data_IF_290414755143
#
_entry.id   IF_290414755143
#
_cell.length_a   1.000
_cell.length_b   1.000
_cell.length_c   1.000
_cell.angle_alpha   90.00
_cell.angle_beta   90.00
_cell.angle_gamma   90.00
#
_symmetry.space_group_name_H-M   'P 1'
#
loop_
_entity.id
_entity.type
_entity.pdbx_description
1 polymer ?
#
# COMPACT_ATOMS: atom_id res chain seq x y z
N UNK A 1 2.52 0.23 2.34
CA UNK A 1 2.94 1.02 3.26
C UNK A 1 2.29 -0.54 4.02
N UNK A 2 1.04 -0.32 4.60
CA UNK A 2 0.92 -1.63 5.13
C UNK A 2 0.63 -2.78 4.64
N UNK A 3 0.73 -3.89 5.42
CA UNK A 3 1.69 -4.80 4.78
C UNK A 3 2.09 -5.06 4.03
N UNK A 4 3.01 -4.14 3.46
CA UNK A 4 4.20 -4.02 2.85
C UNK A 4 5.32 -3.45 3.58
N UNK A 5 5.87 -2.63 4.62
CA UNK A 5 6.65 -1.96 5.26
C UNK A 5 6.43 -2.55 6.66
N UNK A 6 4.95 -2.37 6.84
CA UNK A 6 4.69 -2.60 8.47
C UNK A 6 3.92 -4.00 8.04
N UNK A 7 3.91 -4.62 9.06
CA UNK A 7 2.71 -6.26 9.59
C UNK A 7 1.84 -5.50 10.13
N UNK A 8 0.68 -4.39 9.89
CA UNK A 8 -0.35 -3.82 10.31
C UNK A 8 -1.68 -4.28 9.83
N UNK A 9 -2.02 -5.32 9.00
CA UNK A 9 -3.16 -5.26 8.60
C UNK A 9 -4.04 -6.30 9.43
N UNK A 10 -3.61 -7.03 10.03
CA UNK A 10 -4.34 -7.59 11.36
C UNK A 10 -5.17 -6.54 12.13
N UNK A 11 -4.08 -5.73 12.42
CA UNK A 11 -5.08 -4.45 13.26
C UNK A 11 -6.35 -3.66 12.20
N UNK A 12 -5.52 -3.43 11.52
CA UNK A 12 -6.57 -2.84 10.10
C UNK A 12 -7.86 -3.66 10.58
N UNK A 13 -7.56 -5.11 9.62
CA UNK A 13 -8.76 -5.97 9.42
C UNK A 13 -9.76 -5.57 10.92
N UNK A 14 -9.23 -5.91 11.91
CA UNK A 14 -10.21 -5.80 13.60
C UNK A 14 -11.04 -4.81 13.20
N UNK A 15 -10.25 -3.25 12.87
CA UNK A 15 -11.05 -2.04 13.51
C UNK A 15 -12.22 -2.16 12.45
N UNK A 16 -11.57 -2.23 11.08
CA UNK A 16 -12.54 -2.63 10.27
C UNK A 16 -13.73 -2.50 10.36
N UNK A 17 -13.52 -4.38 10.92
CA UNK A 17 -14.70 -5.24 11.50
C UNK A 17 -15.85 -4.53 12.57
N UNK A 18 -15.01 -4.29 13.34
CA UNK A 18 -15.51 -3.65 14.47
C UNK A 18 -16.36 -2.43 14.14
N UNK A 19 -15.79 -1.35 13.55
CA UNK A 19 -15.99 -0.04 13.34
C UNK A 19 -17.04 0.40 12.59
N UNK A 20 -17.42 -0.78 11.68
CA UNK A 20 -17.72 -0.97 10.60
C UNK A 20 -19.72 -1.99 11.43
N UNK A 21 -19.59 -2.50 12.12
CA UNK A 21 -20.63 -3.08 12.65
C UNK A 21 -21.59 -2.70 13.72
N UNK A 22 -20.83 -1.15 14.59
CA UNK A 22 -21.19 -0.34 15.37
C UNK A 22 -22.32 0.30 14.45
N UNK A 23 -21.90 0.55 13.28
CA UNK A 23 -23.22 1.46 12.39
C UNK A 23 -23.98 0.16 11.60
N UNK A 24 -23.95 -1.12 11.90
CA UNK A 24 -24.86 -1.58 11.27
C UNK A 24 -24.29 -2.34 9.59
N UNK A 25 -23.33 -1.84 9.47
CA UNK A 25 -22.78 -2.32 8.42
C UNK A 25 -21.63 -3.27 8.73
N UNK A 26 -21.88 -4.63 7.17
CA UNK A 26 -20.89 -5.62 7.36
C UNK A 26 -19.69 -5.37 6.61
N UNK A 27 -18.43 -5.69 7.13
CA UNK A 27 -16.97 -5.82 6.94
C UNK A 27 -16.47 -7.18 7.38
N UNK A 28 -16.14 -8.02 6.44
CA UNK A 28 -15.54 -9.54 6.65
C UNK A 28 -13.68 -8.58 7.13
N UNK A 29 -13.21 -9.38 7.83
CA UNK A 29 -11.91 -9.51 7.79
C UNK A 29 -11.08 -9.29 6.43
N UNK A 30 -11.50 -10.02 5.37
CA UNK A 30 -10.90 -10.43 4.68
C UNK A 30 -10.99 -8.98 4.03
N UNK A 31 -12.39 -8.47 3.78
CA UNK A 31 -12.60 -7.38 3.43
C UNK A 31 -11.75 -6.07 3.31
N UNK A 32 -10.90 -6.16 4.61
CA UNK A 32 -9.85 -5.06 5.04
C UNK A 32 -9.08 -5.33 4.28
N UNK A 33 -8.25 -6.24 3.59
CA UNK A 33 -7.29 -6.71 3.11
C UNK A 33 -7.85 -6.51 1.03
N UNK A 34 -9.41 -6.78 1.09
CA UNK A 34 -9.77 -6.44 -0.61
C UNK A 34 -9.86 -4.90 -0.91
N UNK A 35 -10.21 -4.04 0.34
CA UNK A 35 -10.25 -2.66 0.02
C UNK A 35 -8.92 -1.68 0.26
N UNK A 36 -7.77 -2.43 1.06
CA UNK A 36 -6.49 -2.20 1.36
C UNK A 36 -5.81 -1.09 0.11
N UNK A 37 -5.60 0.17 0.57
CA UNK A 37 -5.30 1.24 -0.49
C UNK A 37 -6.28 2.36 -0.82
N UNK A 38 -7.38 2.02 -0.68
CA UNK A 38 -8.57 2.26 -1.09
C UNK A 38 -8.63 3.71 0.30
N UNK A 39 -9.07 5.13 -0.34
CA UNK A 39 -9.00 5.95 0.96
C UNK A 39 -10.62 5.51 1.73
N UNK A 40 -10.16 5.62 3.55
CA UNK A 40 -11.29 5.81 4.48
C UNK A 40 -12.50 5.92 3.91
N UNK A 41 -12.57 7.07 4.10
CA UNK A 41 -13.67 8.00 3.19
C UNK A 41 -14.20 7.18 2.50
N UNK A 42 -13.83 6.73 1.06
CA UNK A 42 -14.40 6.44 -0.03
C UNK A 42 -14.54 4.51 0.49
N UNK A 43 -13.85 3.99 0.89
CA UNK A 43 -14.42 2.56 1.35
C UNK A 43 -15.60 2.43 2.49
N UNK A 44 -15.94 3.50 3.02
CA UNK A 44 -16.72 3.58 4.43
C UNK A 44 -18.15 4.08 3.12
N UNK A 45 -17.97 5.07 2.16
CA UNK A 45 -18.86 5.36 1.17
C UNK A 45 -19.20 4.31 0.31
N UNK A 46 -18.46 3.44 0.06
CA UNK A 46 -18.72 2.15 -0.87
C UNK A 46 -19.69 1.06 -0.43
N UNK A 47 -19.22 1.03 0.77
CA UNK A 47 -19.97 0.01 1.86
C UNK A 47 -21.38 0.37 2.28
N UNK A 48 -21.89 1.82 2.83
CA UNK A 48 -23.12 2.22 2.50
C UNK A 48 -23.50 2.31 1.46
N UNK A 49 -23.21 2.45 0.04
CA UNK A 49 -24.53 2.39 -1.25
C UNK A 49 -23.81 0.77 -1.34
N UNK A 50 -23.02 -0.06 -0.71
CA UNK A 50 -23.56 -1.62 -1.11
C UNK A 50 -24.66 -2.22 -0.56
N UNK A 51 -24.94 -1.58 1.16
CA UNK A 51 -25.70 -2.56 2.02
C UNK A 51 -26.89 -1.78 2.23
N UNK A 52 -26.40 -0.05 2.47
CA UNK A 52 -27.38 0.38 2.71
C UNK A 52 -28.08 1.36 1.61
N UNK A 53 -27.97 1.00 0.20
CA UNK A 53 -28.19 1.78 -1.13
C UNK A 53 -28.18 3.10 -0.46
N UNK A 54 -27.45 4.14 0.18
CA UNK A 54 -27.36 5.28 0.25
C UNK A 54 -26.38 5.61 -0.17
N UNK A 55 -26.00 7.02 -0.13
CA UNK A 55 -25.08 7.75 -0.63
C UNK A 55 -24.79 8.91 0.57
N UNK A 56 -23.48 8.44 1.33
CA UNK A 56 -23.17 9.21 2.01
C UNK A 56 -22.79 10.57 2.09
N UNK A 57 -22.66 11.61 2.69
CA UNK A 57 -21.78 13.03 2.95
C UNK A 57 -20.36 12.49 3.22
N UNK A 58 -19.82 13.31 3.05
CA UNK A 58 -18.24 13.50 3.18
C UNK A 58 -17.92 13.67 4.97
N UNK A 59 -18.88 14.46 5.50
CA UNK A 59 -18.67 14.77 6.94
C UNK A 59 -18.99 13.35 7.52
N UNK A 60 -20.26 12.49 7.04
CA UNK A 60 -21.00 11.25 7.77
C UNK A 60 -19.67 10.04 7.34
N UNK A 61 -19.40 9.96 6.52
CA UNK A 61 -18.24 8.81 6.30
C UNK A 61 -17.13 9.38 6.89
N UNK A 62 -16.63 10.35 7.62
CA UNK A 62 -15.01 10.63 7.60
C UNK A 62 -15.55 10.55 9.29
N UNK A 63 -17.01 10.64 9.84
CA UNK A 63 -17.27 10.42 11.18
C UNK A 63 -16.83 8.52 11.14
N UNK A 64 -17.42 8.16 10.86
CA UNK A 64 -16.96 6.23 10.63
C UNK A 64 -15.80 5.90 10.76
N UNK A 65 -15.07 6.41 9.65
CA UNK A 65 -13.58 7.03 9.66
C UNK A 65 -13.00 6.64 10.77
N UNK A 66 -13.37 8.31 11.42
CA UNK A 66 -12.48 8.47 12.53
C UNK A 66 -12.76 7.82 13.73
N UNK A 67 -14.00 7.41 13.94
CA UNK A 67 -14.10 5.92 14.85
C UNK A 67 -13.29 4.57 14.49
N UNK A 68 -13.08 3.95 13.12
CA UNK A 68 -12.38 3.22 12.75
C UNK A 68 -11.11 3.48 13.32
N UNK A 69 -10.45 4.79 13.04
CA UNK A 69 -9.14 4.87 12.99
C UNK A 69 -8.57 4.91 15.07
N UNK A 70 -9.92 5.36 15.13
CA UNK A 70 -9.35 5.50 17.18
C UNK A 70 -9.03 4.13 17.57
N UNK A 71 -10.08 3.15 16.98
CA UNK A 71 -10.00 1.59 17.14
C UNK A 71 -8.49 0.79 16.71
N UNK A 72 -8.14 1.71 15.53
CA UNK A 72 -6.86 1.06 15.13
C UNK A 72 -6.01 1.75 15.82
N UNK A 73 -6.17 2.61 16.44
CA UNK A 73 -4.77 3.48 17.18
C UNK A 73 -5.08 2.42 18.48
N UNK A 74 -5.90 1.84 19.32
CA UNK A 74 -5.93 1.69 20.65
C UNK A 74 -5.74 -0.17 20.30
N UNK A 75 -6.25 -0.96 19.41
CA UNK A 75 -5.39 -2.47 18.85
C UNK A 75 -3.95 -2.23 19.11
N UNK A 76 -3.47 -0.88 18.24
CA UNK A 76 -2.00 -1.03 18.17
C UNK A 76 -1.10 -0.87 19.23
N UNK A 77 -1.74 -0.47 20.59
CA UNK A 77 -1.35 -0.35 21.87
C UNK A 77 -1.25 -2.04 22.77
N UNK A 78 -2.43 -2.62 21.76
CA UNK A 78 -2.43 -4.25 22.67
C UNK A 78 -1.59 -5.16 22.04
N UNK A 79 -1.47 -4.51 20.33
CA UNK A 79 -0.59 -5.60 19.29
C UNK A 79 0.02 -4.32 18.86
N UNK A 80 1.84 -4.15 18.76
CA UNK A 80 2.08 -3.36 18.17
C UNK A 80 2.61 -3.38 16.94
N UNK A 81 2.04 -2.85 15.65
CA UNK A 81 2.59 -3.00 14.14
C UNK A 81 4.05 -3.16 14.47
N UNK A 82 4.56 -4.52 13.56
CA UNK A 82 6.20 -4.76 13.39
C UNK A 82 6.32 -4.41 11.98
N UNK A 83 7.68 -3.95 11.88
CA UNK A 83 8.28 -4.00 10.56
C UNK A 83 8.35 -5.10 9.74
N UNK A 84 7.83 -5.24 8.84
CA UNK A 84 7.70 -6.40 7.92
C UNK A 84 8.63 -7.15 7.66
N UNK A 85 9.20 -8.47 7.82
CA UNK A 85 10.31 -8.99 7.87
C UNK A 85 10.72 -9.26 6.42
N UNK A 86 12.26 -8.61 6.18
CA UNK A 86 12.59 -8.84 4.81
C UNK A 86 12.77 -7.56 4.19
N UNK A 87 11.36 -6.32 4.90
CA UNK A 87 11.49 -4.78 4.03
C UNK A 87 12.79 -4.24 4.17
N UNK A 88 13.57 -3.97 5.63
CA UNK A 88 14.67 -3.25 5.67
C UNK A 88 15.77 -3.71 4.32
N UNK A 89 16.03 -4.91 4.71
CA UNK A 89 16.87 -5.63 3.94
C UNK A 89 16.77 -5.29 2.16
N UNK A 90 15.49 -5.75 1.85
CA UNK A 90 15.17 -5.32 0.69
C UNK A 90 15.49 -3.64 0.45
N UNK A 91 15.22 -2.60 1.02
CA UNK A 91 15.83 -1.57 0.93
C UNK A 91 16.92 -1.22 1.07
N UNK A 92 17.74 -1.61 1.71
CA UNK A 92 19.12 -1.50 1.72
C UNK A 92 19.67 -2.10 0.35
N UNK A 93 19.27 -3.38 -0.39
CA UNK A 93 19.69 -3.83 -1.46
C UNK A 93 19.48 -2.95 -2.59
N UNK A 94 18.01 -1.60 -2.29
CA UNK A 94 17.59 -1.25 -4.04
C UNK A 94 18.52 -0.01 -3.56
N UNK A 95 18.65 0.12 -2.43
CA UNK A 95 20.04 1.55 -2.53
C UNK A 95 20.96 1.34 -2.98
N UNK A 96 21.57 0.19 -2.08
CA UNK A 96 22.90 -0.20 -2.83
C UNK A 96 22.88 -0.19 -4.45
N UNK A 97 21.75 -0.42 -4.80
CA UNK A 97 21.60 -0.76 -6.44
C UNK A 97 21.60 0.61 -6.86
N UNK A 98 21.55 1.78 -6.37
CA UNK A 98 21.38 3.26 -6.96
C UNK A 98 20.39 3.74 -7.36
N UNK A 99 19.03 2.63 -6.78
CA UNK A 99 17.53 2.88 -7.09
C UNK A 99 16.78 3.76 -6.45
N UNK A 100 16.00 4.48 -6.73
CA UNK A 100 15.37 5.78 -5.36
C UNK A 100 14.48 4.72 -4.98
N UNK A 101 13.18 5.03 -3.99
CA UNK A 101 12.45 4.57 -3.09
C UNK A 101 12.06 5.56 -2.77
N UNK A 102 10.77 5.55 -3.14
CA UNK A 102 9.65 6.34 -2.92
C UNK A 102 8.25 5.39 -2.62
N UNK A 103 7.77 5.86 -1.63
CA UNK A 103 6.70 5.42 -0.32
C UNK A 103 5.30 5.96 -0.96
N UNK A 104 4.37 4.99 -1.39
CA UNK A 104 2.84 5.77 -2.42
C UNK A 104 1.50 4.86 -0.82
N UNK A 105 1.42 6.09 -0.32
CA UNK A 105 0.24 5.62 0.95
C UNK A 105 -1.08 6.21 0.47
N UNK A 106 -2.23 5.10 0.91
CA UNK A 106 -3.28 5.88 0.87
C UNK A 106 -3.65 6.92 2.93
N UNK A 107 -2.40 6.95 3.53
CA UNK A 107 -2.78 7.36 4.74
C UNK A 107 -2.38 8.71 4.80
N UNK A 108 -2.87 9.92 5.52
CA UNK A 108 -2.85 11.07 5.81
C UNK A 108 -2.25 11.62 6.79
N UNK A 109 -1.64 10.60 7.76
CA UNK A 109 -1.29 10.62 9.51
C UNK A 109 -0.13 11.15 9.29
N UNK A 110 0.52 12.41 9.43
CA UNK A 110 1.41 12.86 9.73
C UNK A 110 2.79 11.92 10.97
N UNK A 111 2.08 11.82 11.85
CA UNK A 111 2.87 10.78 12.88
C UNK A 111 2.84 9.34 12.20
N UNK A 112 2.82 8.94 11.41
CA UNK A 112 2.65 7.77 11.06
C UNK A 112 3.87 7.89 9.80
N UNK A 113 3.82 8.83 9.03
CA UNK A 113 5.01 9.30 8.16
C UNK A 113 6.41 10.02 8.98
N UNK A 114 6.17 10.66 9.97
CA UNK A 114 7.05 10.68 11.14
C UNK A 114 8.19 9.76 11.56
N UNK A 115 7.45 8.22 11.95
CA UNK A 115 7.82 7.02 12.37
C UNK A 115 8.50 6.24 11.11
N UNK A 116 7.71 6.39 10.31
CA UNK A 116 8.63 5.87 8.67
C UNK A 116 9.91 5.95 8.40
N UNK A 117 10.05 7.61 8.84
CA UNK A 117 11.47 8.01 8.27
C UNK A 117 12.44 7.70 9.66
N UNK A 118 11.37 7.82 10.88
CA UNK A 118 12.59 7.19 11.79
C UNK A 118 12.82 5.65 11.99
N UNK A 119 12.05 4.68 11.63
CA UNK A 119 12.22 3.22 11.54
C UNK A 119 13.35 3.30 10.25
N UNK A 120 13.58 3.75 9.48
CA UNK A 120 14.24 3.74 8.01
C UNK A 120 15.28 4.96 8.14
N UNK A 121 16.08 5.01 8.92
CA UNK A 121 17.22 6.69 8.51
C UNK A 121 18.05 6.14 7.54
N UNK A 122 18.01 7.25 6.87
CA UNK A 122 18.60 6.98 5.52
C UNK A 122 18.34 6.04 3.96
N UNK A 123 17.43 5.86 4.23
CA UNK A 123 16.70 4.88 3.14
C UNK A 123 15.39 5.09 2.49
N UNK A 124 14.65 6.38 3.21
CA UNK A 124 13.75 7.23 2.68
C UNK A 124 13.57 8.19 3.05
N UNK A 125 13.46 9.26 2.59
CA UNK A 125 12.96 11.06 2.99
C UNK A 125 11.65 11.32 2.50
N UNK A 126 11.32 12.39 3.04
CA UNK A 126 9.99 12.63 3.15
C UNK A 126 9.44 13.29 0.96
N UNK A 127 10.51 13.74 0.55
CA UNK A 127 10.21 14.41 -1.26
C UNK A 127 9.94 12.71 -1.54
N UNK A 128 10.48 12.14 -0.99
CA UNK A 128 9.92 10.92 -2.06
C UNK A 128 8.75 9.77 -1.09
N UNK A 129 8.14 10.60 -1.08
CA UNK A 129 6.27 10.18 -0.05
C UNK A 129 5.12 10.88 -0.91
N UNK A 130 4.68 9.44 -1.47
CA UNK A 130 3.11 10.02 -1.75
C UNK A 130 2.31 9.51 -0.69
N UNK A 131 1.29 10.76 -0.05
CA UNK A 131 0.07 10.53 0.90
C UNK A 131 -1.32 10.80 0.44
N UNK A 132 -2.23 10.69 0.81
CA UNK A 132 -3.48 11.13 0.55
C UNK A 132 -3.51 12.48 0.59
N UNK A 133 -2.85 13.38 0.78
CA UNK A 133 -2.61 14.97 0.91
C UNK A 133 -2.33 15.22 -0.76
N UNK A 134 -1.50 14.41 -1.28
CA UNK A 134 -0.68 14.56 -2.39
C UNK A 134 -1.89 14.47 -4.16
N UNK A 135 -2.82 13.56 -3.26
CA UNK A 135 -3.67 12.88 -4.74
C UNK A 135 -5.08 13.24 -4.53
N UNK A 136 -5.89 13.55 -5.17
CA UNK A 136 -7.34 13.59 -6.01
C UNK A 136 -8.14 12.20 -5.36
N UNK A 137 -7.46 11.64 -5.99
CA UNK A 137 -8.20 10.03 -6.89
C UNK A 137 -6.95 8.79 -5.19
N UNK A 138 -7.94 8.38 -4.63
CA UNK A 138 -7.23 7.06 -4.14
C UNK A 138 -6.35 5.88 -5.38
N UNK A 139 -6.24 4.39 -4.73
CA UNK A 139 -6.31 3.65 -5.44
C UNK A 139 -7.45 3.11 -5.12
N UNK A 140 -7.71 2.21 -6.74
CA UNK A 140 -7.53 2.26 -7.80
C UNK A 140 -6.94 2.68 -8.76
N UNK A 141 -7.03 3.85 -9.00
CA UNK A 141 -6.53 5.48 -9.88
C UNK A 141 -5.22 5.14 -9.60
N UNK A 142 -4.74 5.58 -10.79
CA UNK A 142 -3.21 5.30 -11.30
C UNK A 142 -2.47 6.51 -10.50
N UNK A 143 -3.20 7.39 -10.37
CA UNK A 143 -2.46 9.05 -9.99
C UNK A 143 -1.79 8.67 -8.66
N UNK A 144 -1.90 7.95 -7.98
CA UNK A 144 -0.64 8.10 -6.89
C UNK A 144 0.74 7.49 -7.52
N UNK A 145 0.80 6.59 -8.17
CA UNK A 145 1.72 6.19 -9.03
C UNK A 145 2.54 6.80 -9.57
N UNK A 146 1.73 7.31 -10.49
CA UNK A 146 2.14 8.54 -11.79
C UNK A 146 2.68 9.71 -10.85
N UNK A 147 2.49 10.00 -9.74
CA UNK A 147 3.03 11.20 -8.97
C UNK A 147 4.30 10.63 -7.88
N UNK A 148 4.39 9.34 -7.73
CA UNK A 148 5.29 8.54 -7.03
C UNK A 148 6.71 8.54 -8.36
N UNK A 149 5.83 8.26 -9.54
CA UNK A 149 7.57 8.65 -10.48
C UNK A 149 7.74 9.31 -10.92
N UNK A 150 6.99 10.53 -11.10
CA UNK A 150 7.56 12.01 -11.20
C UNK A 150 8.44 12.27 -10.30
N UNK A 151 7.83 12.46 -8.81
CA UNK A 151 8.69 12.44 -7.66
C UNK A 151 10.47 12.04 -7.66
N UNK A 152 10.28 10.52 -8.34
CA UNK A 152 11.46 9.99 -8.55
C UNK A 152 12.47 10.52 -10.11
N UNK A 153 11.53 10.95 -10.89
CA UNK A 153 12.29 11.79 -12.31
C UNK A 153 12.45 10.48 -13.19
N UNK A 154 11.63 9.31 -13.37
CA UNK A 154 11.67 8.56 -13.89
C UNK A 154 9.89 7.86 -14.83
N UNK A 155 10.42 7.10 -15.72
CA UNK A 155 9.12 7.09 -16.30
C UNK A 155 8.34 5.82 -15.75
N UNK A 156 6.99 5.72 -15.74
CA UNK A 156 6.15 4.82 -15.01
C UNK A 156 7.02 3.13 -15.72
N UNK A 157 7.06 2.87 -16.37
CA UNK A 157 7.87 1.82 -16.89
C UNK A 157 9.22 0.98 -16.85
N UNK A 158 9.91 2.43 -15.94
CA UNK A 158 11.19 2.40 -15.23
C UNK A 158 11.08 2.21 -13.99
N UNK A 159 9.89 2.45 -13.38
CA UNK A 159 9.50 2.14 -11.73
C UNK A 159 9.19 0.75 -11.58
N UNK A 160 9.11 0.03 -10.49
CA UNK A 160 8.56 -1.61 -10.01
C UNK A 160 7.70 -0.67 -8.81
N UNK A 161 6.73 -1.18 -8.55
CA UNK A 161 5.91 -0.89 -7.73
C UNK A 161 5.80 -2.77 -6.36
N UNK A 162 5.69 -2.27 -5.12
CA UNK A 162 5.89 -3.65 -4.79
C UNK A 162 4.31 -3.37 -3.38
N UNK A 163 3.53 -4.12 -3.93
CA UNK A 163 2.27 -3.79 -3.61
C UNK A 163 1.65 -5.33 -2.67
N UNK A 164 0.44 -5.02 -2.01
CA UNK A 164 0.15 -6.41 -0.89
C UNK A 164 -1.55 -6.62 -1.66
N UNK A 165 -2.29 -5.48 -1.97
CA UNK A 165 -3.74 -5.34 -2.11
C UNK A 165 -4.23 -5.09 -3.56
N UNK A 166 -5.40 -6.01 -3.80
CA UNK A 166 -5.53 -5.75 -5.11
C UNK A 166 -5.90 -4.30 -5.73
N UNK A 167 -6.26 -3.57 -5.56
CA UNK A 167 -6.69 -2.35 -5.37
C UNK A 167 -5.49 -1.59 -5.22
N UNK A 168 -4.52 -1.61 -4.79
CA UNK A 168 -2.81 -1.00 -5.04
C UNK A 168 -2.43 -1.98 -6.33
N UNK A 169 -2.78 -3.39 -6.28
CA UNK A 169 -2.02 -3.52 -7.97
C UNK A 169 -2.35 -3.27 -9.21
N UNK A 170 -3.98 -2.96 -9.04
CA UNK A 170 -4.38 -2.54 -10.18
C UNK A 170 -4.19 -0.98 -10.37
N UNK A 171 -3.90 -0.21 -9.25
CA UNK A 171 -3.67 1.10 -9.68
C UNK A 171 -2.01 1.12 -10.28
N UNK A 172 -1.19 0.39 -10.11
CA UNK A 172 0.35 0.06 -10.23
C UNK A 172 0.30 -0.38 -11.64
N UNK A 173 -0.53 -1.16 -12.10
CA UNK A 173 -0.73 -1.78 -13.50
C UNK A 173 -1.34 -0.66 -14.35
N UNK A 174 -1.84 -0.27 -14.11
CA UNK A 174 -2.80 0.94 -14.82
C UNK A 174 -1.97 2.48 -14.90
N UNK A 175 -1.17 2.59 -13.98
CA UNK A 175 -0.44 3.37 -14.11
C UNK A 175 0.87 3.15 -14.64
N UNK A 176 1.00 1.52 -15.60
CA UNK A 176 2.23 1.02 -16.66
C UNK A 176 3.63 0.83 -15.49
N UNK A 177 3.50 0.36 -14.45
CA UNK A 177 4.39 0.41 -13.53
C UNK A 177 4.78 -1.17 -13.46
N UNK A 178 5.53 -1.89 -13.69
CA UNK A 178 6.11 -3.03 -13.23
C UNK A 178 5.85 -3.65 -11.87
N UNK A 179 4.63 -4.87 -11.40
CA UNK A 179 3.80 -4.80 -10.65
C UNK A 179 4.32 -5.96 -9.64
N UNK A 180 5.47 -6.01 -8.85
CA UNK A 180 5.22 -7.08 -7.97
C UNK A 180 4.48 -6.88 -6.70
N UNK A 181 3.58 -8.09 -6.52
CA UNK A 181 2.49 -8.65 -5.64
C UNK A 181 3.39 -8.93 -4.42
N UNK A 182 3.15 -8.71 -3.39
CA UNK A 182 3.30 -9.59 -2.21
C UNK A 182 2.30 -9.86 -1.14
N UNK A 183 2.20 -11.39 -1.33
CA UNK A 183 0.97 -11.81 -0.82
C UNK A 183 0.91 -12.30 0.97
N UNK A 184 0.80 -10.54 1.74
CA UNK A 184 1.17 -11.28 2.92
C UNK A 184 -0.40 -11.40 3.87
N UNK A 185 -0.95 -11.28 3.23
CA UNK A 185 -2.28 -11.79 3.35
C UNK A 185 -3.08 -12.99 3.35
N UNK A 186 -4.49 -12.99 3.40
CA UNK A 186 -5.15 -14.55 3.37
C UNK A 186 -5.94 -14.54 2.09
N UNK A 187 -5.57 -13.24 1.06
CA UNK A 187 -6.19 -13.34 -0.18
C UNK A 187 -5.66 -14.64 -0.95
N UNK A 188 -6.48 -14.94 -1.84
CA UNK A 188 -5.86 -15.99 -2.76
C UNK A 188 -5.47 -14.72 -3.80
N UNK A 189 -3.89 -15.67 -4.30
CA UNK A 189 -3.08 -15.52 -5.49
C UNK A 189 -3.28 -15.34 -6.87
N UNK A 190 -4.81 -15.50 -7.40
CA UNK A 190 -5.45 -15.02 -7.86
C UNK A 190 -6.12 -13.94 -8.17
N UNK A 191 -6.62 -13.62 -7.20
CA UNK A 191 -7.27 -11.77 -7.13
C UNK A 191 -5.57 -11.01 -7.43
N UNK A 192 -4.47 -11.02 -6.57
CA UNK A 192 -3.57 -10.08 -7.09
C UNK A 192 -3.21 -10.25 -8.87
N UNK A 193 -3.10 -11.78 -9.09
CA UNK A 193 -3.12 -11.67 -10.63
C UNK A 193 -3.74 -11.15 -11.69
N UNK A 194 -5.27 -11.53 -11.10
CA UNK A 194 -6.47 -10.81 -11.89
C UNK A 194 -6.35 -9.18 -11.79
N UNK A 195 -5.65 -8.29 -11.11
CA UNK A 195 -5.61 -7.09 -11.12
C UNK A 195 -4.41 -6.59 -11.89
N UNK A 196 -3.57 -7.89 -12.10
CA UNK A 196 -2.23 -7.15 -13.15
C UNK A 196 -0.99 -7.43 -12.48
N UNK A 197 -0.85 -8.36 -11.44
CA UNK A 197 0.14 -8.14 -10.57
C UNK A 197 1.29 -9.12 -12.12
N UNK A 198 2.36 -8.02 -12.35
CA UNK A 198 3.54 -9.34 -13.08
C UNK A 198 4.83 -10.51 -12.51
N UNK A 199 4.16 -10.27 -11.02
CA UNK A 199 5.15 -11.47 -10.36
C UNK A 199 4.31 -11.49 -9.12
N UNK A 200 4.44 -12.10 -8.43
CA UNK A 200 3.80 -12.34 -6.98
C UNK A 200 4.42 -13.54 -6.10
N UNK A 201 4.74 -12.72 -4.88
CA UNK A 201 5.73 -13.57 -3.77
C UNK A 201 4.65 -13.68 -2.99
N UNK A 202 4.56 -15.01 -2.23
CA UNK A 202 4.35 -15.60 -0.87
C UNK A 202 4.67 -14.67 0.40
N UNK A 203 5.87 -13.78 0.31
CA UNK A 203 5.82 -12.94 1.78
C UNK A 203 7.55 -11.96 0.87
N UNK A 204 7.39 -11.11 2.11
CA UNK A 204 8.30 -9.54 1.76
C UNK A 204 9.88 -10.67 1.93
N UNK A 205 10.12 -11.54 2.55
CA UNK A 205 11.51 -12.43 2.88
C UNK A 205 11.62 -12.92 1.36
N UNK A 206 10.84 -13.69 0.57
CA UNK A 206 11.11 -14.22 -0.68
C UNK A 206 11.61 -13.56 -1.33
N UNK A 207 11.03 -11.98 -1.59
CA UNK A 207 10.92 -10.82 -2.56
C UNK A 207 12.63 -10.13 -2.09
N UNK A 208 12.70 -10.18 -1.09
CA UNK A 208 13.99 -9.63 -0.46
C UNK A 208 15.49 -10.75 -1.12
N UNK A 209 15.22 -12.03 -0.62
CA UNK A 209 16.17 -13.21 -1.16
C UNK A 209 16.44 -13.22 -2.45
N UNK A 210 15.37 -13.29 -3.87
CA UNK A 210 15.33 -13.03 -4.93
C UNK A 210 15.58 -11.72 -5.50
N UNK A 211 15.41 -10.58 -4.88
CA UNK A 211 15.34 -9.29 -5.78
C UNK A 211 17.07 -9.31 -6.01
N UNK A 212 18.24 -9.96 -6.13
CA UNK A 212 19.36 -9.75 -6.43
C UNK A 212 19.38 -10.68 -7.98
N UNK A 213 18.38 -11.44 -8.04
CA UNK A 213 18.19 -11.90 -9.65
C UNK A 213 17.81 -11.30 -10.28
N UNK A 214 16.50 -10.59 -9.56
CA UNK A 214 15.29 -10.22 -10.14
C UNK A 214 16.17 -8.14 -10.75
N UNK A 215 17.54 -7.84 -10.25
CA UNK A 215 18.05 -6.94 -10.52
C UNK A 215 19.05 -7.25 -11.60
N UNK A 216 19.44 -8.66 -11.76
CA UNK A 216 20.07 -9.12 -13.22
C UNK A 216 19.18 -8.65 -14.38
N UNK A 217 17.76 -9.01 -14.00
CA UNK A 217 16.52 -9.31 -15.11
C UNK A 217 16.47 -7.80 -16.18
N UNK A 218 16.12 -6.83 -14.39
CA UNK A 218 16.41 -5.60 -14.87
C UNK A 218 17.09 -4.77 -15.21
N UNK A 219 18.53 -4.83 -14.79
CA UNK A 219 19.52 -3.97 -14.86
C UNK A 219 20.17 -4.09 -15.89
N UNK A 220 20.05 -4.02 -17.24
CA UNK A 220 20.59 -3.71 -18.61
C UNK A 220 19.41 -2.85 -19.48
N UNK A 221 19.73 -1.61 -20.50
CA UNK A 221 21.36 -1.35 -20.53
C UNK A 221 22.27 -0.55 -20.30
N UNK A 222 23.21 0.24 -20.23
CA UNK A 222 24.12 0.71 -20.18
C UNK A 222 24.75 0.61 -21.75
N UNK A 223 24.43 -0.35 -22.52
CA UNK A 223 25.34 -0.68 -23.52
C UNK A 223 24.78 -0.32 -25.21
N UNK A 224 23.72 0.12 -24.82
CA UNK A 224 23.52 0.97 -26.60
C UNK A 224 23.03 1.91 -26.68
N UNK A 225 23.94 3.20 -26.72
CA UNK A 225 24.31 4.06 -26.92
C UNK A 225 24.78 3.79 -28.63
N UNK A 226 23.94 4.27 -29.94
CA UNK A 226 23.80 4.21 -30.78
C UNK A 226 24.05 5.57 -31.09
#
# INVERSE_FOLDING_TARGET
>A
MDGVIYDSMSNHAVSWHEAMKDYGLEMPYSGAYQYEGMRGVETVKLLARQQWERTLSDEEAMEMYKHKSALFAEHCKETPTTIMPGIKTLMEQIKASGMKICVVTGSGQHTLLDKLLADFPGLLSEELMVTAFDVTHGKPDPEPYIIGTRKCDVAPWEAIVVENAPLGVRAAHAAHCFTIAVNTGPLPDEMLAREGADLIYPKMTALSEDFPRLRQLVGYPSEYHV
#
